data_IF_766792738714
#
_entry.id   IF_766792738714
#
_cell.length_a   1.000
_cell.length_b   1.000
_cell.length_c   1.000
_cell.angle_alpha   90.00
_cell.angle_beta   90.00
_cell.angle_gamma   90.00
#
_symmetry.space_group_name_H-M   'P 1'
#
loop_
_entity.id
_entity.type
_entity.pdbx_description
1 polymer ?
#
# COMPACT_ATOMS: atom_id res chain seq x y z
N UNK A 1 -22.25 22.17 -21.51
CA UNK A 1 -21.40 21.77 -22.14
C UNK A 1 -20.20 22.23 -20.68
N UNK A 2 -19.99 21.55 -20.06
CA UNK A 2 -19.05 21.68 -18.66
C UNK A 2 -17.72 20.86 -19.29
N UNK A 3 -16.77 21.54 -19.80
CA UNK A 3 -15.72 20.78 -19.90
C UNK A 3 -14.94 20.99 -18.42
N UNK A 4 -14.71 19.87 -17.95
CA UNK A 4 -14.03 19.41 -16.88
C UNK A 4 -12.72 19.04 -17.31
N UNK A 5 -11.61 20.67 -17.24
CA UNK A 5 -10.45 20.41 -17.62
C UNK A 5 -10.03 19.38 -16.34
N UNK A 6 -9.25 18.53 -16.45
CA UNK A 6 -8.33 17.72 -15.71
C UNK A 6 -7.13 18.68 -15.94
N UNK A 7 -6.97 19.26 -14.86
CA UNK A 7 -5.80 20.12 -14.71
C UNK A 7 -5.17 19.85 -13.65
N UNK A 8 -3.82 20.41 -13.38
CA UNK A 8 -2.67 19.97 -12.50
C UNK A 8 -2.23 18.36 -12.24
N UNK A 9 -1.05 17.98 -13.11
CA UNK A 9 -0.24 16.78 -12.80
C UNK A 9 0.84 17.25 -11.99
N UNK A 10 0.85 17.92 -11.62
CA UNK A 10 1.77 18.47 -10.35
C UNK A 10 1.54 17.81 -9.36
N UNK A 11 0.09 17.18 -9.15
CA UNK A 11 -0.35 16.61 -7.94
C UNK A 11 -0.47 14.91 -7.92
N UNK A 12 0.26 15.01 -9.20
CA UNK A 12 0.07 13.05 -9.19
C UNK A 12 1.49 12.35 -9.09
N UNK A 13 2.41 13.30 -9.49
CA UNK A 13 3.70 12.98 -9.05
C UNK A 13 4.10 12.89 -7.70
N UNK A 14 3.42 13.89 -6.91
CA UNK A 14 3.64 13.54 -5.44
C UNK A 14 3.02 12.29 -4.58
N UNK A 15 2.00 11.42 -5.27
CA UNK A 15 1.92 10.35 -4.72
C UNK A 15 2.26 8.71 -6.12
N UNK A 16 3.23 9.17 -6.88
CA UNK A 16 3.99 7.78 -7.55
C UNK A 16 5.44 7.72 -7.00
N UNK A 17 5.52 6.54 -6.26
CA UNK A 17 7.05 6.29 -5.57
C UNK A 17 7.45 4.84 -6.83
N UNK A 18 8.58 5.17 -7.17
CA UNK A 18 9.45 4.30 -8.29
C UNK A 18 10.30 3.13 -7.62
N UNK A 19 10.21 2.29 -7.60
CA UNK A 19 10.96 0.93 -6.84
C UNK A 19 12.34 1.22 -7.89
N UNK A 20 13.94 1.36 -7.33
CA UNK A 20 14.59 1.46 -7.50
C UNK A 20 15.22 0.13 -8.67
N UNK A 21 15.78 0.17 -9.85
CA UNK A 21 15.70 -0.91 -10.48
C UNK A 21 17.01 -2.01 -9.71
N UNK A 22 17.76 -1.26 -8.84
CA UNK A 22 18.71 -2.24 -8.16
C UNK A 22 18.06 -3.45 -6.92
N UNK A 23 16.67 -2.58 -6.20
CA UNK A 23 15.73 -3.14 -5.34
C UNK A 23 14.94 -3.89 -6.37
N UNK A 24 14.59 -3.94 -7.36
CA UNK A 24 13.65 -4.90 -8.04
C UNK A 24 14.95 -6.16 -8.66
N UNK A 25 16.40 -5.81 -8.88
CA UNK A 25 17.00 -7.08 -8.90
C UNK A 25 17.18 -8.19 -7.78
N UNK A 26 17.37 -7.20 -6.67
CA UNK A 26 17.10 -8.54 -5.39
C UNK A 26 16.06 -8.43 -4.75
N UNK A 27 14.79 -8.14 -5.28
CA UNK A 27 13.73 -9.05 -5.17
C UNK A 27 13.65 -10.50 -6.10
N UNK A 28 14.36 -10.07 -7.29
CA UNK A 28 14.40 -11.31 -8.42
C UNK A 28 15.21 -12.80 -7.76
N UNK A 29 16.70 -12.09 -7.34
CA UNK A 29 17.57 -12.78 -7.00
C UNK A 29 17.50 -13.61 -5.24
N UNK A 30 16.57 -12.49 -4.70
CA UNK A 30 16.35 -12.98 -3.12
C UNK A 30 14.70 -13.56 -2.46
N UNK A 31 13.92 -12.98 -3.53
CA UNK A 31 12.84 -12.99 -2.90
C UNK A 31 12.49 -12.21 -2.03
N UNK A 32 13.19 -11.11 -1.24
CA UNK A 32 12.74 -10.31 -0.33
C UNK A 32 11.99 -8.73 -1.24
N UNK A 33 11.42 -8.37 -0.27
CA UNK A 33 10.15 -7.20 -0.38
C UNK A 33 11.18 -6.00 -0.89
N UNK A 34 11.58 -4.66 -1.17
CA UNK A 34 12.59 -3.88 -2.14
C UNK A 34 11.85 -3.24 -1.12
N UNK A 35 13.28 -2.00 -0.17
CA UNK A 35 12.76 -1.59 0.59
C UNK A 35 12.10 -0.46 0.61
N UNK A 36 11.86 0.45 -0.86
CA UNK A 36 11.69 1.59 -1.29
C UNK A 36 9.74 1.04 -0.92
N UNK A 37 9.97 -0.36 -1.50
CA UNK A 37 7.84 -1.14 -1.14
C UNK A 37 7.55 -1.29 0.28
N UNK A 38 8.39 -1.47 0.47
CA UNK A 38 8.11 -1.62 2.31
C UNK A 38 7.53 -0.43 3.13
N UNK A 39 8.53 0.71 2.51
CA UNK A 39 8.78 2.02 3.24
C UNK A 39 6.86 2.56 2.33
N UNK A 40 6.78 2.20 0.88
CA UNK A 40 5.39 2.79 0.45
C UNK A 40 4.36 2.37 0.98
N UNK A 41 4.55 1.06 1.24
CA UNK A 41 3.36 0.61 2.23
C UNK A 41 3.15 0.99 3.59
N UNK A 42 4.29 1.19 4.39
CA UNK A 42 4.00 1.79 5.18
C UNK A 42 3.56 3.29 5.38
N UNK A 43 3.88 3.89 4.40
CA UNK A 43 3.50 5.64 3.94
C UNK A 43 1.78 5.38 3.95
N UNK A 44 1.33 4.45 3.47
CA UNK A 44 -0.40 3.98 2.92
C UNK A 44 -0.69 3.30 4.08
N UNK A 45 -0.10 2.57 5.09
CA UNK A 45 -0.47 2.33 6.94
C UNK A 45 -1.10 3.46 6.97
N UNK A 46 0.18 4.27 7.29
CA UNK A 46 -0.08 5.80 8.48
C UNK A 46 -1.19 6.28 8.03
N UNK A 47 -1.59 6.70 6.31
CA UNK A 47 -2.92 7.11 5.80
C UNK A 47 -4.11 6.50 6.47
N UNK A 48 -3.92 4.94 5.96
CA UNK A 48 -5.07 4.23 6.79
C UNK A 48 -5.51 4.21 8.39
N UNK A 49 -4.03 4.49 9.15
CA UNK A 49 -4.10 4.90 10.53
C UNK A 49 -4.94 5.91 10.94
N UNK A 50 -4.41 7.32 10.48
CA UNK A 50 -5.35 8.73 10.39
C UNK A 50 -6.97 8.20 9.87
N UNK A 51 -7.35 7.73 9.66
CA UNK A 51 -8.84 7.50 9.00
C UNK A 51 -9.47 6.41 10.29
N UNK A 52 -8.80 5.37 10.68
CA UNK A 52 -8.92 4.88 12.17
C UNK A 52 -8.79 5.68 13.18
N UNK A 53 -7.98 6.52 13.24
CA UNK A 53 -8.16 7.44 14.60
C UNK A 53 -8.93 8.25 14.63
N UNK A 54 -9.71 8.88 13.47
CA UNK A 54 -10.53 9.68 13.03
C UNK A 54 -11.61 9.36 13.34
N UNK A 55 -11.53 8.08 13.32
CA UNK A 55 -13.50 7.05 13.69
C UNK A 55 -13.81 6.96 11.94
N UNK A 56 -13.01 7.12 10.64
CA UNK A 56 -13.75 7.13 9.55
C UNK A 56 -14.10 5.94 8.75
N UNK A 57 -13.60 4.79 9.54
CA UNK A 57 -13.52 3.34 9.71
C UNK A 57 -14.69 2.73 9.57
N UNK A 58 -15.46 3.53 11.24
CA UNK A 58 -16.69 3.13 11.23
C UNK A 58 -17.94 3.99 10.20
N UNK A 59 -17.61 4.51 9.89
CA UNK A 59 -18.54 5.67 9.19
C UNK A 59 -18.64 5.08 7.88
N UNK A 60 -17.50 4.02 6.78
CA UNK A 60 -17.56 3.89 5.89
C UNK A 60 -18.75 3.49 4.70
N UNK A 61 -19.18 4.70 4.19
CA UNK A 61 -20.20 4.90 2.99
C UNK A 61 -19.53 4.26 1.18
N UNK A 62 -18.85 3.28 1.78
CA UNK A 62 -18.18 2.58 0.44
C UNK A 62 -17.14 3.49 -0.31
N UNK A 63 -16.37 4.31 0.54
CA UNK A 63 -15.18 4.93 -0.45
C UNK A 63 -13.93 4.42 0.25
N UNK A 64 -12.97 3.51 -0.33
CA UNK A 64 -12.55 2.75 -0.04
C UNK A 64 -10.70 3.78 0.14
N UNK A 65 -9.84 3.73 1.09
CA UNK A 65 -8.61 4.03 0.61
C UNK A 65 -7.36 2.72 -0.03
N UNK A 66 -7.00 3.48 -0.79
CA UNK A 66 -6.58 2.50 -2.10
C UNK A 66 -4.98 3.01 -2.24
N UNK A 67 -4.08 1.60 -2.48
CA UNK A 67 -2.78 1.98 -2.71
C UNK A 67 -2.47 0.69 -4.16
N UNK A 68 -2.08 0.74 -5.28
CA UNK A 68 -1.88 0.31 -6.34
C UNK A 68 -0.29 -0.06 -6.54
N UNK A 69 -0.23 -1.37 -6.88
CA UNK A 69 1.03 -1.92 -6.82
C UNK A 69 1.19 -2.02 -8.40
N UNK A 70 2.27 -1.75 -9.18
CA UNK A 70 2.45 -2.18 -10.59
C UNK A 70 3.34 -3.15 -10.15
N UNK A 71 3.68 -4.60 -10.56
CA UNK A 71 4.81 -5.11 -10.57
C UNK A 71 6.14 -4.89 -11.94
N UNK A 72 5.04 -4.71 -13.00
CA UNK A 72 5.69 -4.65 -14.65
C UNK A 72 4.78 -3.09 -14.97
N UNK A 73 5.68 -2.18 -15.55
CA UNK A 73 5.53 -1.22 -16.16
C UNK A 73 5.46 -0.84 -17.76
N UNK A 74 4.98 -2.71 -17.97
CA UNK A 74 4.67 -2.47 -19.72
C UNK A 74 3.37 -2.32 -20.11
N UNK A 75 2.62 -2.07 -20.61
CA UNK A 75 1.51 -1.75 -20.81
C UNK A 75 1.27 -1.91 -22.73
N UNK A 76 1.76 -3.08 -23.02
CA UNK A 76 2.03 -3.40 -24.77
C UNK A 76 1.18 -4.64 -25.08
N UNK A 77 1.39 -4.60 -26.33
CA UNK A 77 0.61 -5.45 -26.77
C UNK A 77 1.36 -6.81 -26.48
N UNK A 78 1.17 -8.05 -25.57
CA UNK A 78 2.61 -9.21 -25.09
C UNK A 78 2.22 -10.32 -25.97
N UNK A 79 2.93 -11.23 -26.33
CA UNK A 79 2.48 -12.60 -26.40
C UNK A 79 2.17 -13.38 -25.24
N UNK A 80 1.79 -14.40 -25.78
CA UNK A 80 1.12 -15.27 -24.57
C UNK A 80 1.93 -15.34 -23.49
N UNK A 81 3.18 -16.04 -24.22
CA UNK A 81 4.25 -16.16 -22.75
C UNK A 81 4.59 -14.91 -21.95
N UNK A 82 4.99 -13.64 -22.68
CA UNK A 82 4.77 -12.44 -22.08
C UNK A 82 3.88 -12.07 -20.83
N UNK A 83 2.58 -12.67 -21.32
CA UNK A 83 1.34 -13.13 -20.38
C UNK A 83 1.48 -13.61 -19.04
N UNK A 84 2.30 -15.23 -18.92
CA UNK A 84 2.24 -15.44 -18.24
C UNK A 84 3.16 -15.01 -17.18
N UNK A 85 4.51 -15.05 -17.75
CA UNK A 85 5.14 -14.20 -16.83
C UNK A 85 4.54 -13.29 -16.11
N UNK A 86 4.01 -12.08 -16.41
CA UNK A 86 3.40 -11.29 -15.88
C UNK A 86 2.34 -11.33 -14.74
N UNK A 87 1.36 -12.41 -15.39
CA UNK A 87 0.58 -13.52 -13.86
C UNK A 87 1.72 -14.25 -12.94
N UNK A 88 2.29 -14.99 -12.85
CA UNK A 88 3.47 -15.30 -11.79
C UNK A 88 4.02 -14.13 -11.58
N UNK A 89 4.57 -12.78 -11.76
CA UNK A 89 4.99 -11.45 -11.43
C UNK A 89 3.71 -10.85 -10.30
N UNK A 90 2.48 -11.06 -10.65
CA UNK A 90 1.53 -10.48 -9.93
C UNK A 90 1.38 -11.41 -8.58
N UNK A 91 1.59 -12.54 -8.70
CA UNK A 91 0.89 -13.79 -7.72
C UNK A 91 2.08 -13.46 -6.71
N UNK A 92 3.62 -13.27 -7.15
CA UNK A 92 4.40 -13.29 -6.56
C UNK A 92 4.48 -12.03 -5.74
N UNK A 93 4.17 -11.12 -6.12
CA UNK A 93 3.91 -9.83 -5.26
C UNK A 93 2.90 -9.58 -4.50
N UNK A 94 1.83 -10.08 -4.61
CA UNK A 94 0.56 -10.37 -3.55
C UNK A 94 1.39 -11.43 -2.36
N UNK A 95 2.16 -12.68 -2.63
CA UNK A 95 2.90 -13.56 -1.97
C UNK A 95 3.42 -12.75 -0.97
N UNK A 96 4.45 -11.36 -1.51
CA UNK A 96 5.26 -11.12 -0.52
C UNK A 96 4.78 -9.78 0.40
N UNK A 97 4.05 -9.16 -0.22
CA UNK A 97 3.41 -8.05 0.16
C UNK A 97 2.48 -8.67 1.34
N UNK A 98 1.75 -9.98 1.39
CA UNK A 98 1.41 -10.70 2.34
C UNK A 98 1.79 -11.01 3.44
N UNK A 99 3.20 -11.38 3.54
CA UNK A 99 4.27 -11.81 3.81
C UNK A 99 4.21 -10.72 5.04
N UNK A 100 4.76 -9.73 4.40
CA UNK A 100 5.34 -8.20 5.23
C UNK A 100 4.11 -7.73 5.87
N UNK A 101 3.12 -7.62 5.66
CA UNK A 101 1.57 -7.10 6.61
C UNK A 101 1.85 -8.25 7.79
N UNK A 102 2.24 -9.34 7.29
CA UNK A 102 1.73 -10.46 8.14
C UNK A 102 2.77 -10.72 9.44
N UNK A 103 4.23 -10.42 8.84
CA UNK A 103 5.39 -9.67 9.75
C UNK A 103 5.35 -8.66 10.11
N UNK A 104 4.35 -7.28 10.01
CA UNK A 104 3.98 -6.14 10.99
C UNK A 104 3.06 -7.09 12.09
N UNK A 105 2.71 -7.56 11.82
CA UNK A 105 0.89 -8.38 12.66
C UNK A 105 2.35 -8.77 13.62
N UNK A 106 2.78 -9.70 13.28
CA UNK A 106 3.54 -10.66 15.11
C UNK A 106 4.59 -9.76 15.00
N UNK A 107 5.11 -8.98 14.34
CA UNK A 107 5.79 -7.58 15.05
C UNK A 107 5.46 -6.96 16.12
N UNK A 108 4.17 -6.07 16.40
CA UNK A 108 3.51 -5.27 16.80
C UNK A 108 2.56 -6.52 17.78
N UNK A 109 2.20 -7.34 17.48
CA UNK A 109 2.14 -8.47 18.48
C UNK A 109 2.41 -8.76 20.17
N UNK A 110 4.22 -8.96 19.55
CA UNK A 110 5.34 -9.43 20.36
C UNK A 110 5.72 -8.33 20.81
N UNK A 111 5.47 -7.25 20.81
CA UNK A 111 6.04 -5.61 21.61
C UNK A 111 7.17 -5.84 23.13
N UNK A 112 6.13 -6.49 23.58
CA UNK A 112 6.71 -7.26 24.82
C UNK A 112 7.99 -7.92 24.72
N UNK A 113 7.79 -8.60 23.94
CA UNK A 113 8.61 -9.78 23.85
C UNK A 113 10.17 -9.61 23.31
N UNK A 114 9.68 -8.83 21.98
CA UNK A 114 10.97 -8.06 20.72
C UNK A 114 11.17 -7.19 20.89
N UNK A 115 11.49 -6.38 21.65
CA UNK A 115 11.66 -4.96 21.96
C UNK A 115 12.11 -4.18 21.01
N UNK A 116 13.40 -4.53 20.99
CA UNK A 116 14.20 -4.25 19.60
C UNK A 116 13.76 -4.33 18.35
N UNK A 117 13.04 -5.47 18.17
CA UNK A 117 12.46 -5.33 16.57
C UNK A 117 11.22 -4.17 16.22
N UNK A 118 10.46 -4.10 17.23
CA UNK A 118 9.65 -3.76 17.58
C UNK A 118 10.09 -2.06 17.34
N UNK A 119 11.06 -1.54 18.26
CA UNK A 119 11.44 -0.24 18.32
C UNK A 119 12.02 -0.12 16.40
N UNK A 120 12.82 -0.59 15.74
CA UNK A 120 13.50 -0.81 14.44
C UNK A 120 11.98 -0.48 13.84
N UNK A 121 10.88 -1.40 13.67
CA UNK A 121 10.20 -1.55 13.07
C UNK A 121 9.19 -0.04 13.50
N UNK A 122 9.23 0.40 14.30
CA UNK A 122 8.31 1.35 14.81
C UNK A 122 8.54 3.04 14.20
N UNK A 123 10.37 2.52 14.57
CA UNK A 123 11.60 3.97 13.30
C UNK A 123 10.84 3.88 12.03
N UNK A 124 10.63 2.72 11.46
CA UNK A 124 10.50 3.05 9.94
C UNK A 124 8.92 3.44 10.02
N UNK A 125 8.06 3.06 10.76
CA UNK A 125 6.57 4.28 10.33
C UNK A 125 6.67 5.83 10.73
N UNK A 126 7.83 5.89 11.91
CA UNK A 126 7.71 7.00 12.00
C UNK A 126 8.36 7.93 10.51
N UNK A 127 9.93 7.40 10.29
CA UNK A 127 9.64 7.84 8.93
C UNK A 127 8.86 7.82 7.57
N UNK A 128 8.33 6.49 7.70
CA UNK A 128 6.75 6.92 7.08
C UNK A 128 5.80 8.22 7.20
N UNK A 129 5.77 8.37 8.62
CA UNK A 129 4.92 9.50 8.91
C UNK A 129 5.58 11.17 8.26
N UNK A 130 6.66 10.84 8.81
CA UNK A 130 7.44 12.17 8.41
C UNK A 130 7.34 12.55 6.55
N UNK A 131 7.43 11.02 5.93
CA UNK A 131 7.48 11.28 4.45
C UNK A 131 5.71 11.43 4.10
N UNK A 132 4.51 11.49 4.63
CA UNK A 132 3.28 12.05 4.57
C UNK A 132 3.49 12.76 4.68
N UNK A 133 3.99 13.87 6.05
CA UNK A 133 3.84 14.92 6.68
C UNK A 133 4.32 15.81 5.33
N UNK A 134 5.33 15.81 4.31
CA UNK A 134 6.04 16.32 3.47
C UNK A 134 5.12 16.46 2.65
N UNK A 135 4.24 15.75 2.30
CA UNK A 135 3.26 16.16 1.21
C UNK A 135 2.13 17.48 1.33
N UNK A 136 2.23 18.10 1.08
CA UNK A 136 1.74 19.28 1.52
C UNK A 136 0.19 19.61 1.10
N UNK A 137 -0.40 18.73 0.06
CA UNK A 137 -1.63 18.90 -0.06
C UNK A 137 -2.85 17.85 1.00
N UNK A 138 -2.14 17.62 1.92
CA UNK A 138 -3.00 17.05 2.68
C UNK A 138 -3.60 17.63 3.89
N UNK A 139 -3.35 19.00 3.75
CA UNK A 139 -3.44 20.02 4.66
C UNK A 139 -4.88 20.63 5.46
N UNK A 140 -6.39 19.93 4.69
CA UNK A 140 -7.02 20.62 5.15
C UNK A 140 -7.26 20.44 6.37
N UNK A 141 -7.11 19.29 7.12
CA UNK A 141 -7.13 18.64 8.40
C UNK A 141 -6.11 18.43 8.95
N UNK A 142 -5.57 18.75 10.32
CA UNK A 142 -4.02 18.88 10.70
C UNK A 142 -4.01 17.33 11.36
N UNK A 143 -2.64 16.67 10.92
CA UNK A 143 -2.03 15.29 11.37
C UNK A 143 -2.46 14.87 12.75
N UNK A 144 -2.77 13.68 13.17
CA UNK A 144 -2.40 13.54 14.41
C UNK A 144 -0.86 13.30 14.67
N UNK A 145 -0.79 13.57 15.88
CA UNK A 145 0.92 13.39 16.29
C UNK A 145 1.08 11.79 15.99
N UNK A 146 2.28 11.41 15.89
CA UNK A 146 2.53 10.11 15.54
C UNK A 146 2.51 9.18 16.87
N UNK A 147 2.60 9.60 17.72
CA UNK A 147 2.41 8.86 18.73
C UNK A 147 0.80 8.44 19.36
N UNK A 148 0.16 9.27 19.06
CA UNK A 148 -1.56 9.33 19.15
C UNK A 148 -2.19 8.15 18.03
N UNK A 149 -1.28 8.01 16.99
CA UNK A 149 -1.40 6.62 15.83
C UNK A 149 -1.33 5.15 16.49
N UNK A 150 -0.35 5.11 17.53
CA UNK A 150 0.13 4.09 17.53
C UNK A 150 -0.84 2.36 17.12
N UNK A 151 -2.15 2.77 17.88
CA UNK A 151 -3.43 1.29 18.30
C UNK A 151 -3.81 1.41 16.65
N UNK A 152 -3.92 2.89 16.24
CA UNK A 152 -4.52 2.65 14.68
C UNK A 152 -3.65 2.52 13.94
N UNK A 153 -2.33 2.06 13.47
CA UNK A 153 -1.40 1.94 13.26
C UNK A 153 -1.22 0.00 13.19
N UNK A 154 -1.63 -0.25 14.60
CA UNK A 154 -1.73 -1.61 14.44
C UNK A 154 -2.69 -2.74 14.20
N UNK A 155 -4.18 -1.25 14.45
CA UNK A 155 -5.67 -2.21 13.84
C UNK A 155 -5.54 -2.06 12.20
N UNK A 156 -4.56 -0.92 11.86
CA UNK A 156 -4.45 -0.69 9.85
C UNK A 156 -4.14 -2.10 9.66
N UNK A 157 -3.30 -3.16 9.87
CA UNK A 157 -2.90 -4.28 9.71
C UNK A 157 -4.25 -5.43 9.23
N UNK A 158 -4.84 -5.44 9.97
CA UNK A 158 -6.47 -5.84 10.21
C UNK A 158 -7.70 -5.42 8.85
N UNK A 159 -7.37 -4.10 9.08
CA UNK A 159 -8.75 -3.48 7.89
C UNK A 159 -8.10 -3.37 6.71
N UNK A 160 -6.76 -3.91 6.49
CA UNK A 160 -6.07 -3.96 5.09
C UNK A 160 -6.26 -4.67 3.99
N UNK A 161 -6.87 -5.13 3.08
CA UNK A 161 -7.02 -6.63 2.34
C UNK A 161 -5.83 -6.02 0.62
N UNK A 162 -5.24 -7.33 0.81
CA UNK A 162 -4.49 -7.23 -0.37
C UNK A 162 -5.10 -8.01 -1.40
N UNK A 163 -5.24 -7.49 -2.37
CA UNK A 163 -5.71 -7.95 -3.24
C UNK A 163 -5.46 -8.36 -4.99
N UNK A 164 -4.57 -9.31 -5.40
CA UNK A 164 -4.45 -9.44 -6.78
C UNK A 164 -5.18 -9.07 -7.99
N UNK A 165 -5.21 -8.01 -8.61
CA UNK A 165 -5.65 -7.38 -9.64
C UNK A 165 -5.27 -7.54 -10.91
N UNK A 166 -5.67 -8.33 -11.85
CA UNK A 166 -5.04 -8.52 -13.33
C UNK A 166 -6.81 -8.96 -14.26
N UNK A 167 -6.03 -7.20 -14.80
CA UNK A 167 -7.57 -7.11 -15.51
C UNK A 167 -7.48 -7.56 -16.98
N UNK A 168 -6.42 -8.38 -17.32
CA UNK A 168 -6.21 -9.11 -18.75
C UNK A 168 -6.44 -10.14 -18.11
N UNK A 169 -6.58 -11.14 -16.64
CA UNK A 169 -6.77 -12.25 -16.73
C UNK A 169 -8.69 -13.00 -17.19
N UNK A 170 -9.52 -12.79 -17.91
CA UNK A 170 -10.46 -12.88 -18.38
C UNK A 170 -11.86 -13.98 -17.33
N UNK A 171 -11.00 -14.61 -16.54
CA UNK A 171 -11.70 -16.14 -15.46
C UNK A 171 -11.83 -15.74 -14.51
N UNK A 172 -10.77 -14.59 -13.88
CA UNK A 172 -10.65 -14.28 -12.52
C UNK A 172 -10.48 -12.68 -11.88
N UNK A 173 -10.87 -12.07 -13.08
CA UNK A 173 -11.27 -10.63 -12.17
C UNK A 173 -12.51 -10.56 -10.89
N UNK A 174 -11.72 -9.92 -9.79
CA UNK A 174 -12.21 -9.96 -8.74
C UNK A 174 -13.26 -9.33 -9.13
N UNK A 175 -14.71 -9.03 -8.82
CA UNK A 175 -15.97 -8.29 -8.71
C UNK A 175 -15.23 -7.18 -7.51
N UNK A 176 -14.38 -6.32 -7.79
CA UNK A 176 -14.32 -5.29 -6.57
C UNK A 176 -14.93 -4.63 -6.82
N UNK A 177 -16.45 -4.72 -5.94
CA UNK A 177 -17.46 -3.75 -5.12
C UNK A 177 -16.50 -2.55 -4.85
N UNK A 178 -16.59 -1.87 -5.50
CA UNK A 178 -15.76 -0.70 -4.67
C UNK A 178 -16.58 0.33 -3.88
N UNK A 179 -17.88 -0.89 -3.41
CA UNK A 179 -18.86 -0.13 -2.50
C UNK A 179 -19.05 -1.09 -0.99
N UNK A 180 -18.90 -1.86 -1.20
CA UNK A 180 -19.13 -3.16 -0.39
C UNK A 180 -17.98 -3.86 0.17
N UNK A 181 -16.83 -3.39 0.45
CA UNK A 181 -15.87 -4.74 1.17
C UNK A 181 -14.43 -4.06 1.50
N UNK A 182 -14.17 -3.62 2.60
CA UNK A 182 -13.21 -3.34 2.86
C UNK A 182 -12.69 -1.93 3.11
N UNK A 183 -12.17 -1.36 4.53
CA UNK A 183 -11.59 -0.02 4.49
C UNK A 183 -10.68 0.77 3.67
N UNK A 184 -9.73 -0.42 3.53
CA UNK A 184 -8.45 0.37 2.65
C UNK A 184 -7.59 -0.99 2.18
N UNK A 185 -7.00 -1.15 1.13
CA UNK A 185 -6.87 -1.86 -0.29
C UNK A 185 -5.78 -1.99 -0.59
N UNK A 186 -4.84 -2.92 -0.80
CA UNK A 186 -3.21 -2.89 -1.86
C UNK A 186 -3.75 -3.45 -2.71
N UNK A 187 -3.47 -3.05 -3.82
CA UNK A 187 -4.26 -3.39 -5.36
C UNK A 187 -3.22 -4.00 -6.17
N UNK A 188 -2.60 -4.89 -6.46
CA UNK A 188 -1.90 -5.75 -7.51
C UNK A 188 -1.98 -6.18 -8.71
N UNK A 189 -1.11 -5.16 -9.57
CA UNK A 189 -1.80 -5.26 -10.64
C UNK A 189 -0.99 -4.48 -11.66
#
# INVERSE_FOLDING_TARGET
>A
NPSSSITDNSNLENHIEYVPLNEINQLRDFGDIPNSLKHAIRVFLVGVSKGIHEGSHLNYNGSSISMMIHPSGITGNKNDEEQDEEFENHKHYHKIVSRFVDELKIIFSEKNTKINIFNNELESFENAYQSLLKNDNLNKTPFPKFKDLYDSIEKSFYLVDIIEFNARAKKRIPNISWYDEGYARILIG
#
